data_IF_496965419751
#
_entry.id   IF_496965419751
#
_cell.length_a   1.000
_cell.length_b   1.000
_cell.length_c   1.000
_cell.angle_alpha   90.00
_cell.angle_beta   90.00
_cell.angle_gamma   90.00
#
_symmetry.space_group_name_H-M   'P 1'
#
loop_
_entity.id
_entity.type
_entity.pdbx_description
1 polymer ?
#
# COMPACT_ATOMS: atom_id res chain seq x y z
N UNK A 1 -32.83 43.38 -6.56
CA UNK A 1 -31.45 42.97 -6.91
C UNK A 1 -30.89 42.34 -5.80
N UNK A 2 -30.93 40.87 -5.64
CA UNK A 2 -30.49 39.92 -4.68
C UNK A 2 -29.18 39.88 -4.79
N UNK A 3 -28.24 40.58 -3.55
CA UNK A 3 -27.01 40.32 -3.45
C UNK A 3 -26.96 39.20 -3.20
N UNK A 4 -26.27 38.25 -4.14
CA UNK A 4 -25.88 36.77 -3.35
C UNK A 4 -25.00 37.06 -2.43
N UNK A 5 -25.14 36.92 -1.00
CA UNK A 5 -24.61 36.80 -0.29
C UNK A 5 -23.35 35.69 -0.16
N UNK A 6 -22.11 35.66 -1.16
CA UNK A 6 -20.93 34.84 -0.82
C UNK A 6 -20.62 34.91 0.24
N UNK A 7 -20.98 33.55 1.36
CA UNK A 7 -20.45 32.76 2.84
C UNK A 7 -19.07 33.02 2.56
N UNK A 8 -18.13 33.46 2.89
CA UNK A 8 -16.85 33.47 2.65
C UNK A 8 -16.74 32.11 3.91
N UNK A 9 -16.68 30.66 3.20
CA UNK A 9 -15.76 29.81 3.94
C UNK A 9 -15.42 29.90 5.20
N UNK A 10 -15.18 29.44 6.38
CA UNK A 10 -14.13 30.03 7.50
C UNK A 10 -12.75 29.74 6.65
N UNK A 11 -11.64 30.34 6.82
CA UNK A 11 -10.52 30.10 5.97
C UNK A 11 -9.60 29.54 7.11
N UNK A 12 -9.55 28.36 6.89
CA UNK A 12 -9.21 26.90 7.59
C UNK A 12 -9.70 25.45 6.56
N UNK A 13 -10.21 25.23 6.12
CA UNK A 13 -10.86 24.11 5.27
C UNK A 13 -10.10 24.62 3.88
N UNK A 14 -8.61 24.88 3.33
CA UNK A 14 -8.02 24.80 1.55
C UNK A 14 -8.13 23.11 1.69
N UNK A 15 -9.70 22.70 0.96
CA UNK A 15 -9.63 21.60 0.92
C UNK A 15 -9.34 21.39 -0.62
N UNK A 16 -9.06 22.37 -1.72
CA UNK A 16 -8.59 22.22 -2.66
C UNK A 16 -7.53 22.05 -3.15
N UNK A 17 -6.97 22.52 -2.40
CA UNK A 17 -5.45 22.19 -3.02
C UNK A 17 -4.47 20.71 -2.16
N UNK A 18 -5.52 20.49 -1.15
CA UNK A 18 -4.67 18.97 -0.44
C UNK A 18 -6.05 17.68 -0.87
N UNK A 19 -6.79 18.15 -1.78
CA UNK A 19 -7.54 16.97 -2.15
C UNK A 19 -6.79 15.77 -2.70
N UNK A 20 -6.25 15.82 -3.83
CA UNK A 20 -5.39 15.17 -4.42
C UNK A 20 -5.23 14.40 -3.53
N UNK A 21 -4.13 14.97 -2.78
CA UNK A 21 -2.57 14.29 -1.68
C UNK A 21 -4.27 13.50 -1.17
N UNK A 22 -4.99 13.80 -0.59
CA UNK A 22 -5.99 12.61 0.73
C UNK A 22 -6.46 11.37 -0.16
N UNK A 23 -6.65 12.21 -1.83
CA UNK A 23 -7.61 10.89 -2.74
C UNK A 23 -6.36 9.97 -2.85
N UNK A 24 -5.31 10.36 -3.27
CA UNK A 24 -3.94 9.63 -3.49
C UNK A 24 -3.75 8.55 -2.43
N UNK A 25 -3.84 9.31 -0.87
CA UNK A 25 -3.44 8.57 0.01
C UNK A 25 -4.49 7.30 0.28
N UNK A 26 -5.65 7.54 -0.06
CA UNK A 26 -6.43 6.93 0.16
C UNK A 26 -6.57 5.60 -0.55
N UNK A 27 -6.44 5.77 -1.79
CA UNK A 27 -6.40 4.99 -2.97
C UNK A 27 -5.11 3.94 -2.84
N UNK A 28 -4.19 4.63 -2.24
CA UNK A 28 -2.31 3.95 -1.90
C UNK A 28 -2.67 2.87 -0.83
N UNK A 29 -3.01 3.14 -0.02
CA UNK A 29 -3.80 2.58 1.29
C UNK A 29 -4.70 1.45 0.90
N UNK A 30 -5.67 1.93 0.07
CA UNK A 30 -6.84 0.46 0.04
C UNK A 30 -6.43 -0.79 -0.96
N UNK A 31 -5.45 0.17 -2.04
CA UNK A 31 -4.91 -1.18 -3.18
C UNK A 31 -3.68 -1.75 -1.81
N UNK A 32 -2.64 -1.36 -1.26
CA UNK A 32 -1.40 -1.93 -0.41
C UNK A 32 -2.01 -2.65 1.05
N UNK A 33 -3.02 -2.43 1.38
CA UNK A 33 -3.83 -2.58 1.96
C UNK A 33 -4.88 -3.60 1.98
N UNK A 34 -5.30 -3.38 0.65
CA UNK A 34 -6.14 -5.11 0.30
C UNK A 34 -5.31 -5.84 -0.19
N UNK A 35 -3.70 -5.76 -0.63
CA UNK A 35 -2.91 -6.07 -0.96
C UNK A 35 -2.19 -7.59 0.69
N UNK A 36 -2.40 -6.18 1.48
CA UNK A 36 -1.61 -6.96 3.30
C UNK A 36 -3.21 -7.88 3.21
N UNK A 37 -4.45 -7.67 3.39
CA UNK A 37 -5.04 -8.50 3.66
C UNK A 37 -4.99 -9.87 2.86
N UNK A 38 -5.00 -9.97 1.68
CA UNK A 38 -4.79 -10.80 0.39
C UNK A 38 -3.44 -11.64 0.90
N UNK A 39 -2.44 -10.74 1.77
CA UNK A 39 -1.57 -11.68 1.66
C UNK A 39 -1.28 -12.35 3.44
N UNK A 40 -1.93 -11.75 4.27
CA UNK A 40 -2.40 -12.52 5.42
C UNK A 40 -3.15 -13.57 5.13
N UNK A 41 -3.81 -13.79 4.49
CA UNK A 41 -4.74 -14.67 4.23
C UNK A 41 -4.17 -16.26 3.64
N UNK A 42 -3.52 -15.44 3.14
CA UNK A 42 -2.57 -16.67 2.11
C UNK A 42 -1.29 -17.37 3.38
N UNK A 43 -0.98 -16.18 3.97
CA UNK A 43 0.30 -16.73 4.92
C UNK A 43 -0.21 -17.67 5.97
N UNK A 44 -2.21 -17.48 6.10
CA UNK A 44 -2.67 -18.27 7.42
C UNK A 44 -2.57 -19.60 6.48
N UNK A 45 -3.15 -19.51 5.11
CA UNK A 45 -3.45 -20.93 4.30
C UNK A 45 -2.36 -21.72 4.02
N UNK A 46 -1.16 -21.14 4.45
CA UNK A 46 0.25 -21.95 4.44
C UNK A 46 0.34 -22.78 5.54
N UNK A 47 0.18 -21.73 6.86
CA UNK A 47 0.21 -22.31 7.73
C UNK A 47 -1.09 -23.57 8.15
N UNK A 48 -1.80 -23.64 7.76
CA UNK A 48 -2.98 -24.55 7.76
C UNK A 48 -3.00 -25.54 6.53
N UNK A 49 -1.88 -25.45 5.97
CA UNK A 49 -1.89 -26.37 4.38
C UNK A 49 -3.16 -26.54 3.24
N UNK A 50 -3.40 -25.08 3.54
CA UNK A 50 -5.31 -24.53 2.79
C UNK A 50 -4.57 -23.54 2.00
N UNK A 51 -3.93 -23.49 1.24
CA UNK A 51 -3.31 -22.15 0.39
C UNK A 51 -3.33 -22.18 -0.84
N UNK A 52 -4.29 -23.07 -1.32
CA UNK A 52 -4.28 -22.96 -2.72
C UNK A 52 -3.20 -22.64 -3.70
N UNK A 53 -3.36 -21.81 -4.62
CA UNK A 53 -1.84 -21.83 -5.38
C UNK A 53 -0.78 -21.55 -4.85
N UNK A 54 -0.90 -20.93 -3.31
CA UNK A 54 0.45 -20.40 -2.81
C UNK A 54 1.13 -21.82 -1.93
N UNK A 55 0.33 -23.06 -2.15
CA UNK A 55 0.98 -24.41 -1.55
C UNK A 55 1.80 -25.04 -3.26
N UNK A 56 1.16 -24.74 -4.57
CA UNK A 56 1.82 -25.38 -5.81
C UNK A 56 3.55 -24.18 -5.55
N UNK A 57 3.28 -23.13 -5.00
CA UNK A 57 4.79 -22.35 -5.07
C UNK A 57 5.05 -23.11 -4.40
N UNK A 58 5.47 -24.03 -3.57
CA UNK A 58 6.44 -24.29 -2.32
C UNK A 58 7.43 -23.47 -1.95
N UNK A 59 7.03 -22.29 -1.43
CA UNK A 59 7.45 -21.37 -0.81
C UNK A 59 8.80 -21.91 0.02
N UNK A 60 10.04 -21.52 0.05
CA UNK A 60 11.35 -22.60 0.93
C UNK A 60 12.05 -21.36 0.93
N UNK A 61 13.05 -21.77 1.60
CA UNK A 61 13.99 -20.67 2.31
C UNK A 61 13.82 -19.19 2.19
N UNK A 62 14.60 -18.35 1.61
CA UNK A 62 14.63 -16.90 0.93
C UNK A 62 13.39 -15.99 0.34
N UNK A 63 12.53 -17.08 -0.14
CA UNK A 63 11.24 -16.73 -0.90
C UNK A 63 10.53 -16.77 0.18
N UNK A 64 10.42 -17.48 1.21
CA UNK A 64 9.37 -17.74 2.18
C UNK A 64 9.29 -16.57 3.33
N UNK A 65 11.41 -16.02 3.56
CA UNK A 65 11.39 -15.38 4.04
C UNK A 65 10.39 -14.37 3.71
N UNK A 66 10.97 -13.66 2.17
CA UNK A 66 10.46 -12.47 1.68
C UNK A 66 9.09 -12.33 1.68
N UNK A 67 7.78 -13.48 1.50
CA UNK A 67 6.73 -13.49 1.71
C UNK A 67 6.24 -12.91 2.94
N UNK A 68 7.05 -13.70 4.43
CA UNK A 68 6.69 -13.29 5.77
C UNK A 68 6.95 -11.97 6.10
N UNK A 69 7.82 -11.22 4.77
CA UNK A 69 8.29 -9.92 5.61
C UNK A 69 7.68 -8.81 5.35
N UNK A 70 6.54 -8.97 3.87
CA UNK A 70 5.53 -7.95 3.46
C UNK A 70 5.22 -7.26 4.29
N UNK A 71 4.12 -7.61 6.39
CA UNK A 71 3.10 -7.36 6.32
C UNK A 71 4.68 -5.79 7.38
N UNK A 72 5.54 -6.43 7.32
CA UNK A 72 6.67 -4.95 8.07
C UNK A 72 7.13 -3.97 6.66
N UNK A 73 7.25 -4.31 5.31
CA UNK A 73 7.44 -4.11 4.70
C UNK A 73 6.44 -3.03 4.53
N UNK A 74 5.31 -3.35 4.27
CA UNK A 74 4.43 -2.23 4.25
C UNK A 74 3.96 -1.12 5.30
N UNK A 75 4.20 -1.79 6.63
CA UNK A 75 4.31 -1.09 7.47
C UNK A 75 5.13 0.22 7.71
N UNK A 76 6.25 0.14 7.54
CA UNK A 76 7.54 0.63 7.24
C UNK A 76 7.69 2.25 6.09
N UNK A 77 6.63 1.57 5.05
CA UNK A 77 6.18 2.76 4.04
C UNK A 77 5.23 3.69 4.63
N UNK A 78 4.35 2.95 5.15
CA UNK A 78 3.39 3.66 5.54
C UNK A 78 3.98 4.73 6.50
N UNK A 79 4.71 4.45 7.52
CA UNK A 79 5.40 5.33 8.13
C UNK A 79 5.99 6.32 7.79
N UNK A 80 7.14 5.86 6.34
CA UNK A 80 7.59 6.53 5.64
C UNK A 80 6.73 7.52 5.27
N UNK A 81 5.65 7.07 4.41
CA UNK A 81 4.71 7.98 4.17
C UNK A 81 3.99 9.66 5.04
N UNK A 82 3.95 9.03 6.21
CA UNK A 82 3.33 9.71 6.97
C UNK A 82 4.27 10.57 7.52
N UNK A 83 5.45 10.58 7.99
CA UNK A 83 6.86 11.21 7.57
C UNK A 83 7.19 12.66 6.30
N UNK A 84 6.46 11.77 5.41
CA UNK A 84 6.75 12.65 4.13
C UNK A 84 5.70 13.72 4.10
N UNK A 85 4.34 13.44 4.51
CA UNK A 85 3.12 14.74 4.76
C UNK A 85 3.71 15.49 5.42
N UNK A 86 4.37 14.79 6.54
CA UNK A 86 4.45 16.09 7.76
C UNK A 86 5.83 16.67 6.91
N UNK A 87 6.67 16.38 5.77
CA UNK A 87 7.65 17.09 5.64
C UNK A 87 6.92 18.07 4.43
N UNK A 88 5.09 18.14 3.90
CA UNK A 88 4.94 18.37 2.74
C UNK A 88 5.20 18.01 1.32
N UNK A 89 5.40 16.97 0.94
CA UNK A 89 6.47 15.93 0.31
C UNK A 89 4.94 15.00 -0.04
N UNK A 90 4.19 15.85 -0.57
CA UNK A 90 2.76 14.80 -0.67
C UNK A 90 2.66 13.88 -1.94
N UNK A 91 3.47 14.37 -2.94
CA UNK A 91 3.41 13.71 -3.66
C UNK A 91 4.56 11.98 -3.80
N UNK A 92 5.75 12.39 -3.08
CA UNK A 92 6.39 11.61 -2.90
C UNK A 92 6.01 10.75 -1.66
N UNK A 93 5.29 10.84 -0.87
CA UNK A 93 4.18 10.67 -0.02
C UNK A 93 3.19 9.19 -0.77
N UNK A 94 2.46 9.65 -1.55
CA UNK A 94 1.82 8.54 -2.40
C UNK A 94 2.38 7.58 -2.97
N UNK A 95 3.64 8.36 -3.80
CA UNK A 95 4.85 6.46 -3.61
C UNK A 95 5.13 5.89 -2.88
N UNK A 96 5.51 6.64 -1.64
CA UNK A 96 6.10 5.47 -0.43
C UNK A 96 4.99 4.72 -0.61
N UNK A 97 3.63 5.06 0.02
CA UNK A 97 2.59 4.10 0.72
C UNK A 97 2.10 3.07 -0.65
N UNK A 98 2.47 3.70 -2.28
CA UNK A 98 1.78 2.54 -2.87
C UNK A 98 3.12 2.08 -3.37
N UNK A 99 4.19 1.71 -2.94
CA UNK A 99 5.38 1.03 -2.82
C UNK A 99 5.45 -0.60 -2.86
N UNK A 100 4.51 -0.84 -1.50
CA UNK A 100 4.88 -1.97 -1.10
C UNK A 100 3.71 -2.65 -2.13
N UNK A 101 2.79 -2.26 -3.03
CA UNK A 101 2.33 -3.18 -3.97
C UNK A 101 3.10 -2.86 -5.51
N UNK A 102 4.26 -2.45 -5.73
CA UNK A 102 4.73 -2.51 -6.90
C UNK A 102 6.04 -3.83 -6.27
N UNK A 103 6.33 -3.51 -5.31
CA UNK A 103 7.35 -4.52 -4.48
C UNK A 103 6.69 -6.11 -4.54
N UNK A 104 5.25 -5.80 -4.41
CA UNK A 104 4.76 -7.52 -4.76
C UNK A 104 4.43 -7.75 -5.74
N UNK A 105 4.00 -6.96 -6.39
CA UNK A 105 4.32 -7.16 -8.03
C UNK A 105 5.53 -7.60 -8.39
N UNK A 106 6.54 -7.05 -8.33
CA UNK A 106 8.10 -7.60 -8.23
C UNK A 106 8.59 -9.01 -7.68
N UNK A 107 7.72 -9.37 -6.83
CA UNK A 107 8.20 -10.69 -6.02
C UNK A 107 7.70 -11.81 -6.75
N UNK A 108 6.14 -11.50 -7.44
CA UNK A 108 5.60 -12.36 -8.36
C UNK A 108 6.33 -12.43 -9.45
N UNK A 109 6.75 -11.73 -10.33
CA UNK A 109 7.70 -11.79 -11.37
C UNK A 109 9.00 -12.70 -11.17
N UNK A 110 9.63 -12.18 -9.44
CA UNK A 110 11.01 -12.91 -9.68
C UNK A 110 10.56 -14.56 -8.88
N UNK A 111 9.39 -14.69 -8.74
CA UNK A 111 9.37 -15.76 -7.84
C UNK A 111 8.96 -17.12 -9.72
N UNK A 112 8.10 -16.13 -10.32
CA UNK A 112 7.83 -16.81 -12.01
C UNK A 112 9.55 -17.51 -12.83
N UNK A 113 10.29 -15.94 -12.82
CA UNK A 113 11.06 -16.02 -14.10
C UNK A 113 12.90 -16.28 -13.38
N UNK A 114 12.70 -16.44 -12.03
CA UNK A 114 14.08 -16.46 -11.26
C UNK A 114 14.16 -17.54 -10.32
N UNK A 115 13.12 -17.80 -9.60
CA UNK A 115 13.15 -18.83 -8.81
C UNK A 115 13.80 -20.21 -9.96
N UNK A 116 14.69 -20.87 -9.92
CA UNK A 116 14.72 -22.25 -10.18
C UNK A 116 14.04 -23.40 -9.52
N UNK A 117 13.58 -23.86 -10.49
CA UNK A 117 12.20 -25.38 -10.09
C UNK A 117 13.28 -26.19 -9.80
#
# INVERSE_FOLDING_TARGET
MNQATHQALPAGLDLDDRSPTVFGWVFALLGSGGLLLFWVMGTIGLQRGDAGTLMWLELEGVWRTLFLSYPFVFIAFVLIGGVLVALRRDLESIGAVGTPLALAVLYYFALIYVRPV
#
